data_IF_911286877989
#
_entry.id   IF_911286877989
#
_cell.length_a   1.000
_cell.length_b   1.000
_cell.length_c   1.000
_cell.angle_alpha   90.00
_cell.angle_beta   90.00
_cell.angle_gamma   90.00
#
_symmetry.space_group_name_H-M   'P 1'
#
loop_
_entity.id
_entity.type
_entity.pdbx_description
1 polymer ?
#
# COMPACT_ATOMS: atom_id res chain seq x y z
N UNK A 1 -8.99 20.65 -7.00
CA UNK A 1 -8.18 20.10 -6.19
C UNK A 1 -6.87 19.79 -6.90
N UNK A 2 -5.57 20.37 -6.12
CA UNK A 2 -4.21 19.81 -7.26
C UNK A 2 -4.25 18.22 -6.87
N UNK A 3 -3.85 17.55 -8.49
CA UNK A 3 -3.30 16.57 -7.90
C UNK A 3 -2.27 16.64 -7.83
N UNK A 4 -1.95 15.95 -6.52
CA UNK A 4 -0.59 15.52 -5.78
C UNK A 4 0.30 14.92 -6.66
N UNK A 5 0.76 15.39 -8.10
CA UNK A 5 1.62 14.12 -9.27
C UNK A 5 2.86 13.65 -8.45
N UNK A 6 2.86 14.02 -7.26
CA UNK A 6 3.89 13.40 -6.27
C UNK A 6 3.96 12.67 -5.06
N UNK A 7 2.97 11.82 -4.60
CA UNK A 7 2.48 11.03 -4.07
C UNK A 7 2.12 10.17 -4.51
N UNK A 8 2.28 8.65 -4.34
CA UNK A 8 2.19 7.46 -4.42
C UNK A 8 0.91 7.02 -3.58
N UNK A 9 0.27 6.38 -3.43
CA UNK A 9 -0.99 5.48 -2.81
C UNK A 9 -0.91 4.15 -2.97
N UNK A 10 -0.81 3.40 -2.21
CA UNK A 10 -0.51 1.89 -2.34
C UNK A 10 -1.99 1.24 -2.32
N UNK A 11 -2.12 0.16 -2.88
CA UNK A 11 -3.74 -0.32 -2.71
C UNK A 11 -4.58 -0.45 -1.16
N UNK A 12 -3.33 -0.28 -0.17
CA UNK A 12 -3.95 -0.10 0.90
C UNK A 12 -3.86 1.05 1.85
N UNK A 13 -4.21 2.36 0.78
CA UNK A 13 -4.18 3.73 0.91
C UNK A 13 -3.00 4.64 1.87
N UNK A 14 -1.86 3.58 2.00
CA UNK A 14 -0.42 4.03 1.82
C UNK A 14 0.00 5.28 1.44
N UNK A 15 0.88 6.46 2.20
CA UNK A 15 1.11 7.46 1.51
C UNK A 15 2.56 7.18 1.09
N UNK A 16 3.39 7.48 -0.18
CA UNK A 16 4.54 7.72 -0.41
C UNK A 16 4.76 8.68 -1.43
N UNK A 17 5.63 9.19 -0.51
CA UNK A 17 6.27 11.10 -1.48
C UNK A 17 7.53 10.73 -1.83
N UNK A 18 7.16 10.97 -3.39
CA UNK A 18 7.94 10.60 -4.65
C UNK A 18 9.19 11.51 -4.37
N UNK A 19 8.91 12.72 -3.67
CA UNK A 19 9.91 13.46 -4.01
C UNK A 19 11.27 13.45 -3.00
N UNK A 20 10.74 12.83 -1.56
CA UNK A 20 11.92 11.91 -1.05
C UNK A 20 12.94 10.82 -1.62
N UNK A 21 12.42 10.48 -2.44
CA UNK A 21 13.34 9.29 -3.23
C UNK A 21 14.73 10.15 -3.84
N UNK A 22 15.96 9.30 -2.86
CA UNK A 22 17.13 9.42 -3.78
C UNK A 22 17.12 9.33 -5.78
N UNK A 23 18.50 9.87 -5.87
CA UNK A 23 18.60 9.28 -7.14
C UNK A 23 18.97 7.84 -7.82
N UNK A 24 19.03 6.66 -7.00
CA UNK A 24 19.40 5.30 -6.76
C UNK A 24 17.99 4.99 -7.13
N UNK A 25 17.23 5.41 -6.17
CA UNK A 25 15.71 4.85 -5.98
C UNK A 25 15.26 5.06 -7.04
N UNK A 26 15.47 6.38 -7.33
CA UNK A 26 14.34 7.05 -8.34
C UNK A 26 14.61 6.09 -9.85
N UNK A 27 15.98 6.11 -10.12
CA UNK A 27 16.05 5.31 -11.40
C UNK A 27 15.94 3.80 -11.33
N UNK A 28 16.25 2.88 -9.96
CA UNK A 28 15.68 1.91 -9.69
C UNK A 28 13.94 1.94 -10.20
N UNK A 29 13.31 2.58 -9.63
CA UNK A 29 11.96 2.51 -9.87
C UNK A 29 11.64 2.88 -11.55
N UNK A 30 12.45 3.68 -12.37
CA UNK A 30 11.70 4.09 -13.29
C UNK A 30 12.15 3.45 -14.28
N UNK A 31 13.22 2.01 -13.97
CA UNK A 31 13.44 0.55 -14.57
C UNK A 31 12.39 -0.22 -14.27
N UNK A 32 11.68 -0.38 -12.96
CA UNK A 32 10.88 -0.88 -12.76
C UNK A 32 9.51 -0.85 -13.30
N UNK A 33 9.62 0.26 -13.44
CA UNK A 33 8.35 0.67 -13.99
C UNK A 33 8.05 0.59 -15.49
N UNK A 34 9.55 0.89 -15.94
CA UNK A 34 9.56 0.46 -17.90
C UNK A 34 9.39 -1.54 -18.02
N UNK A 35 9.68 -2.36 -16.65
CA UNK A 35 9.00 -3.43 -16.94
C UNK A 35 7.78 -4.13 -16.59
N UNK A 36 6.86 -3.17 -16.09
CA UNK A 36 5.90 -3.27 -14.97
C UNK A 36 5.04 -2.92 -16.33
N UNK A 37 5.20 -1.60 -17.54
CA UNK A 37 4.62 -1.72 -18.26
C UNK A 37 4.58 -2.55 -19.46
N UNK A 38 5.79 -3.52 -19.57
CA UNK A 38 5.51 -5.04 -20.57
C UNK A 38 4.69 -5.51 -20.13
N UNK A 39 3.38 -5.18 -19.00
CA UNK A 39 2.61 -6.67 -18.23
C UNK A 39 2.98 -7.68 -18.01
N UNK A 40 3.74 -7.82 -17.00
CA UNK A 40 4.40 -9.38 -16.95
C UNK A 40 3.37 -10.06 -15.95
N UNK A 41 3.31 -11.46 -16.06
CA UNK A 41 2.30 -12.32 -15.04
C UNK A 41 3.11 -11.94 -14.13
N UNK A 42 1.81 -12.13 -12.80
CA UNK A 42 2.44 -12.08 -11.20
C UNK A 42 3.32 -12.86 -10.92
N UNK A 43 3.54 -13.93 -11.16
CA UNK A 43 4.38 -14.88 -10.83
C UNK A 43 6.15 -14.27 -10.88
N UNK A 44 5.95 -13.94 -12.58
CA UNK A 44 6.94 -13.26 -13.40
C UNK A 44 7.45 -12.32 -12.57
N UNK A 45 6.64 -11.22 -12.37
CA UNK A 45 7.00 -9.95 -11.84
C UNK A 45 7.74 -9.65 -10.04
N UNK A 46 6.87 -11.07 -9.77
CA UNK A 46 7.33 -11.06 -8.37
C UNK A 46 8.82 -11.46 -7.96
N UNK A 47 9.22 -12.63 -9.14
CA UNK A 47 10.20 -13.36 -8.60
C UNK A 47 11.34 -11.99 -9.54
N UNK A 48 10.95 -11.70 -10.69
CA UNK A 48 12.19 -10.54 -10.69
C UNK A 48 12.05 -9.32 -10.45
N UNK A 49 11.49 -8.66 -9.73
CA UNK A 49 12.02 -7.52 -9.11
C UNK A 49 12.29 -7.30 -7.93
N UNK A 50 11.97 -8.56 -7.25
CA UNK A 50 12.82 -9.11 -5.56
C UNK A 50 13.93 -9.26 -6.31
N UNK A 51 14.97 -9.64 -6.62
CA UNK A 51 15.99 -10.03 -7.26
C UNK A 51 16.77 -8.94 -7.77
N UNK A 52 16.18 -8.06 -8.26
CA UNK A 52 16.42 -7.04 -9.58
C UNK A 52 16.93 -5.79 -8.05
N UNK A 53 16.02 -5.64 -7.38
CA UNK A 53 15.98 -4.31 -5.88
C UNK A 53 17.25 -5.53 -5.05
N UNK A 54 17.56 -6.42 -4.48
CA UNK A 54 18.01 -7.33 -3.94
C UNK A 54 19.68 -6.88 -4.68
N UNK A 55 19.66 -7.07 -5.34
CA UNK A 55 21.14 -6.77 -6.64
C UNK A 55 21.52 -5.43 -6.20
N UNK A 56 20.80 -4.59 -6.20
CA UNK A 56 21.26 -2.97 -5.86
C UNK A 56 21.45 -2.32 -4.62
N UNK A 57 20.92 -3.83 -3.39
CA UNK A 57 21.18 -3.54 -2.27
C UNK A 57 20.29 -2.05 -1.67
N UNK A 58 19.19 -2.15 -2.15
CA UNK A 58 18.06 -1.16 -1.87
C UNK A 58 17.65 -1.80 -0.02
N UNK A 59 17.31 -1.26 0.72
CA UNK A 59 17.16 -1.53 2.22
C UNK A 59 15.85 -1.90 2.08
N UNK A 60 15.40 -2.79 2.97
CA UNK A 60 14.13 -3.65 2.94
C UNK A 60 12.95 -2.29 3.38
N UNK A 61 13.32 -1.74 4.46
CA UNK A 61 12.60 -0.17 4.66
C UNK A 61 12.37 0.79 3.36
N UNK A 62 12.98 0.52 2.71
CA UNK A 62 13.19 1.64 1.26
C UNK A 62 11.70 1.59 1.20
N UNK A 63 10.91 2.84 0.28
CA UNK A 63 10.17 3.41 -0.68
C UNK A 63 9.85 2.08 -1.63
N UNK A 64 10.69 2.07 -2.17
CA UNK A 64 10.86 1.24 -3.43
C UNK A 64 10.44 -0.34 -3.01
N UNK A 65 10.73 -0.57 -2.19
CA UNK A 65 10.45 -2.34 -1.60
C UNK A 65 9.03 -2.20 -1.79
N UNK A 66 8.09 -1.55 -0.66
CA UNK A 66 6.92 -1.12 -1.12
C UNK A 66 6.32 -0.65 -1.70
N UNK A 67 6.91 0.05 -3.01
CA UNK A 67 6.05 0.56 -4.68
C UNK A 67 6.50 -0.69 -5.33
N UNK A 68 7.33 -1.63 -5.02
CA UNK A 68 7.33 -2.98 -5.41
C UNK A 68 6.69 -3.95 -5.57
N UNK A 69 6.04 -4.12 -4.51
CA UNK A 69 5.30 -4.73 -3.65
C UNK A 69 3.77 -4.63 -3.67
N UNK A 70 3.76 -3.18 -3.49
CA UNK A 70 2.69 -2.69 -4.47
C UNK A 70 2.37 -2.81 -5.59
N UNK A 71 2.84 -3.06 -6.43
CA UNK A 71 2.89 -3.16 -7.93
C UNK A 71 2.63 -4.58 -8.27
N UNK A 72 3.43 -5.76 -7.81
CA UNK A 72 3.23 -7.10 -7.59
C UNK A 72 1.71 -7.32 -6.83
N UNK A 73 1.28 -6.60 -5.86
CA UNK A 73 -0.34 -6.84 -4.89
C UNK A 73 -1.11 -6.24 -6.39
N UNK A 74 -0.89 -5.42 -7.33
CA UNK A 74 -2.00 -4.94 -8.09
C UNK A 74 -2.55 -5.59 -9.39
N UNK A 75 -0.87 -6.22 -9.72
CA UNK A 75 -1.07 -7.76 -10.86
C UNK A 75 -1.62 -8.62 -10.67
N UNK A 76 -1.44 -9.10 -9.17
CA UNK A 76 -2.51 -10.01 -8.67
C UNK A 76 -3.56 -9.98 -8.43
N UNK A 77 -3.97 -8.67 -8.17
CA UNK A 77 -5.65 -8.44 -7.87
C UNK A 77 -6.05 -7.97 -9.38
N UNK A 78 -5.33 -7.45 -10.17
CA UNK A 78 -6.05 -7.60 -11.50
C UNK A 78 -6.16 -8.99 -12.74
N UNK A 79 -5.06 -10.01 -11.87
CA UNK A 79 -5.00 -11.29 -12.70
C UNK A 79 -6.48 -12.41 -11.55
N UNK A 80 -6.40 -11.98 -10.72
CA UNK A 80 -7.42 -12.36 -9.85
C UNK A 80 -6.85 -14.10 -8.99
N UNK A 81 -5.60 -13.11 -8.47
CA UNK A 81 -4.77 -14.67 -8.00
C UNK A 81 -4.50 -13.86 -6.52
N UNK A 82 -4.97 -12.30 -6.02
CA UNK A 82 -4.67 -12.02 -4.82
C UNK A 82 -5.92 -11.14 -4.55
N UNK A 83 -6.75 -11.23 -3.37
CA UNK A 83 -7.66 -10.56 -2.90
C UNK A 83 -7.38 -9.08 -3.20
N UNK A 84 -8.59 -8.02 -3.66
CA UNK A 84 -8.14 -6.97 -3.35
C UNK A 84 -8.77 -6.59 -1.28
N UNK A 85 -7.49 -5.61 -0.96
CA UNK A 85 -7.90 -4.98 0.29
C UNK A 85 -9.14 -4.97 1.03
N UNK A 86 -9.04 -5.40 2.08
CA UNK A 86 -10.45 -4.62 2.51
C UNK A 86 -10.22 -3.91 3.83
N UNK A 87 -11.43 -3.63 5.03
CA UNK A 87 -11.14 -2.37 5.42
C UNK A 87 -10.09 -2.44 6.54
N UNK A 88 -9.75 -4.39 7.26
CA UNK A 88 -9.08 -4.39 7.72
C UNK A 88 -7.46 -4.45 7.34
N UNK A 89 -7.12 -4.47 6.12
CA UNK A 89 -5.69 -4.08 5.42
C UNK A 89 -4.94 -2.84 5.63
N UNK A 90 -6.11 -1.80 5.43
CA UNK A 90 -5.94 -0.35 5.12
C UNK A 90 -5.71 0.01 6.82
N UNK A 91 -6.59 -0.59 8.11
CA UNK A 91 -6.67 -0.49 9.11
C UNK A 91 -5.46 -1.24 9.70
N UNK A 92 -4.68 -2.36 9.53
CA UNK A 92 -3.03 -2.89 9.26
C UNK A 92 -2.06 -1.75 8.96
N UNK A 93 -2.18 -0.90 7.94
CA UNK A 93 -1.37 -0.16 7.42
C UNK A 93 -0.68 1.01 8.03
N UNK A 94 -2.47 1.37 8.08
CA UNK A 94 -2.45 2.53 9.16
C UNK A 94 -2.13 2.36 10.54
N UNK A 95 -2.10 1.93 11.34
CA UNK A 95 -1.49 1.78 12.47
C UNK A 95 -0.42 1.41 12.51
N UNK A 96 0.69 0.67 11.46
CA UNK A 96 2.30 0.06 11.03
C UNK A 96 2.87 1.36 10.88
N UNK A 97 2.00 2.44 10.19
CA UNK A 97 2.48 3.60 9.77
C UNK A 97 2.68 4.59 10.55
N UNK A 98 1.68 4.94 11.81
CA UNK A 98 1.48 5.66 12.69
C UNK A 98 2.08 5.35 14.19
N UNK A 99 1.95 4.02 14.10
CA UNK A 99 2.26 3.16 15.55
C UNK A 99 3.59 2.75 15.50
N UNK A 100 3.94 2.46 14.39
CA UNK A 100 4.98 1.13 13.97
C UNK A 100 5.02 -0.48 14.45
N UNK A 101 3.40 -0.38 15.15
CA UNK A 101 3.78 -1.82 15.35
C UNK A 101 1.94 -1.31 16.41
N UNK A 102 0.88 -2.75 15.86
CA UNK A 102 -0.23 -2.91 16.83
C UNK A 102 -0.17 -2.49 18.08
N UNK A 103 0.55 -3.41 18.53
CA UNK A 103 1.28 -3.31 20.48
C UNK A 103 1.36 -1.68 20.84
N UNK A 104 2.21 -0.53 20.18
CA UNK A 104 2.06 0.48 20.33
C UNK A 104 0.80 1.34 20.08
N UNK A 105 -0.13 0.75 19.18
CA UNK A 105 -1.24 1.50 18.70
C UNK A 105 -2.16 1.49 19.61
N UNK A 106 -2.50 -0.64 20.76
CA UNK A 106 -3.21 -0.44 21.75
C UNK A 106 -2.90 -0.02 22.86
N UNK A 107 -1.42 0.40 23.10
CA UNK A 107 -1.25 1.41 24.52
C UNK A 107 -1.46 2.46 24.59
N UNK A 108 -1.61 2.90 23.36
CA UNK A 108 -1.49 4.85 22.60
C UNK A 108 -3.31 4.96 22.73
N UNK A 109 -3.88 4.05 22.65
CA UNK A 109 -5.72 4.19 22.25
C UNK A 109 -6.14 3.38 23.25
N UNK A 110 -5.97 2.69 24.47
CA UNK A 110 -6.48 1.76 24.90
C UNK A 110 -7.24 0.79 24.32
N UNK A 111 -6.94 1.04 22.65
CA UNK A 111 -7.84 -0.38 22.30
C UNK A 111 -7.37 -1.66 22.90
N UNK A 112 -8.31 -2.62 22.90
CA UNK A 112 -8.06 -4.23 23.56
C UNK A 112 -6.87 -4.80 22.61
N UNK A 113 -5.89 -5.23 22.56
CA UNK A 113 -5.00 -6.40 22.18
C UNK A 113 -5.70 -7.50 21.27
N UNK A 114 -6.41 -7.73 21.83
CA UNK A 114 -7.05 -9.75 21.64
C UNK A 114 -7.92 -8.96 19.95
N UNK A 115 -8.78 -8.10 20.61
CA UNK A 115 -10.44 -7.33 20.19
C UNK A 115 -9.82 -7.01 18.61
N UNK A 116 -8.19 -6.08 18.67
CA UNK A 116 -7.68 -5.34 16.97
C UNK A 116 -7.15 -6.85 16.54
N UNK A 117 -6.20 -7.86 16.87
CA UNK A 117 -6.31 -9.18 16.80
C UNK A 117 -7.03 -9.82 16.41
N UNK A 118 -8.25 -10.24 16.28
CA UNK A 118 -9.36 -10.72 15.71
C UNK A 118 -9.74 -10.16 15.10
N UNK A 119 -9.92 -8.86 14.71
CA UNK A 119 -10.60 -7.71 13.84
C UNK A 119 -9.33 -7.73 12.57
N UNK A 120 -8.34 -7.79 12.70
CA UNK A 120 -7.11 -7.62 11.63
C UNK A 120 -6.88 -8.96 11.02
N UNK A 121 -7.24 -10.24 11.72
CA UNK A 121 -7.33 -11.23 11.32
C UNK A 121 -8.47 -12.19 10.61
N UNK A 122 -9.76 -10.94 10.14
CA UNK A 122 -11.27 -11.25 10.06
C UNK A 122 -11.77 -12.24 10.86
N UNK A 123 -11.86 -12.18 11.92
CA UNK A 123 -12.34 -13.39 12.83
C UNK A 123 -13.66 -12.35 13.56
N UNK A 124 -13.11 -10.96 13.38
CA UNK A 124 -14.33 -10.27 14.18
C UNK A 124 -14.42 -8.83 13.38
N UNK A 125 -15.52 -8.34 13.68
CA UNK A 125 -15.59 -7.12 13.16
C UNK A 125 -15.67 -6.09 14.50
N UNK A 126 -15.15 -4.71 13.87
CA UNK A 126 -15.70 -3.15 14.95
C UNK A 126 -16.77 -2.88 14.85
N UNK A 127 -17.28 -2.68 16.59
CA UNK A 127 -18.41 -2.22 16.26
C UNK A 127 -18.16 -0.81 15.33
N UNK A 128 -19.41 0.23 15.07
CA UNK A 128 -18.88 1.36 14.56
C UNK A 128 -18.31 2.49 15.56
N UNK A 129 -18.95 2.26 17.23
CA UNK A 129 -18.07 2.94 17.80
C UNK A 129 -16.86 2.85 18.18
N UNK A 130 -16.01 1.73 17.98
CA UNK A 130 -15.30 1.51 18.11
C UNK A 130 -14.39 1.91 16.71
N UNK A 131 -14.77 1.04 15.77
CA UNK A 131 -14.15 1.88 14.19
C UNK A 131 -13.84 3.42 14.54
N UNK A 132 -14.87 4.33 14.95
CA UNK A 132 -14.66 5.72 14.95
C UNK A 132 -13.66 6.71 16.14
N UNK A 133 -13.58 5.39 16.85
CA UNK A 133 -12.52 5.71 17.91
C UNK A 133 -11.20 5.67 17.26
N UNK A 134 -11.04 4.58 17.08
CA UNK A 134 -9.63 3.98 16.07
C UNK A 134 -9.24 4.99 15.15
N UNK A 135 -10.56 5.54 14.53
CA UNK A 135 -10.34 6.35 13.03
C UNK A 135 -9.91 7.61 13.37
N UNK A 136 -10.50 7.94 14.78
CA UNK A 136 -9.89 9.86 15.15
C UNK A 136 -8.75 8.83 15.71
N UNK A 137 -8.33 8.42 16.75
CA UNK A 137 -6.65 8.37 17.03
C UNK A 137 -5.71 7.69 15.23
N UNK A 138 -6.27 7.53 14.76
CA UNK A 138 -5.66 7.41 13.14
C UNK A 138 -5.99 8.93 12.30
N UNK A 139 -6.27 9.78 12.78
CA UNK A 139 -6.24 10.76 11.85
C UNK A 139 -7.18 10.29 10.63
N UNK A 140 -8.20 9.20 10.49
CA UNK A 140 -8.52 8.74 9.32
C UNK A 140 -9.93 9.11 9.41
N UNK A 141 -10.60 8.82 8.16
CA UNK A 141 -11.60 8.76 8.03
C UNK A 141 -12.49 7.99 7.28
N UNK A 142 -13.74 7.12 7.17
CA UNK A 142 -14.30 6.24 6.34
C UNK A 142 -15.37 7.13 5.12
N UNK A 143 -15.11 6.47 4.14
CA UNK A 143 -15.81 6.67 2.66
C UNK A 143 -16.48 6.00 2.79
N UNK A 144 -17.74 5.74 1.60
CA UNK A 144 -18.60 4.85 0.81
C UNK A 144 -18.15 5.36 -0.11
N UNK A 145 -17.98 3.87 -1.07
CA UNK A 145 -17.36 4.29 -2.48
C UNK A 145 -17.98 3.63 -3.35
N UNK A 146 -18.30 3.55 -4.70
CA UNK A 146 -18.82 2.19 -5.23
C UNK A 146 -17.12 1.52 -5.80
N UNK A 147 -17.57 -0.23 -5.69
CA UNK A 147 -16.87 -1.33 -6.17
C UNK A 147 -15.70 -0.79 -7.37
N UNK A 148 -16.81 -0.24 -8.08
CA UNK A 148 -16.09 0.13 -9.37
C UNK A 148 -14.86 1.07 -9.41
N UNK A 149 -15.23 1.79 -8.71
CA UNK A 149 -14.19 2.92 -8.00
C UNK A 149 -12.79 2.22 -7.35
N UNK A 150 -13.28 1.63 -6.13
CA UNK A 150 -11.90 1.18 -5.72
C UNK A 150 -11.14 0.11 -5.80
N UNK A 151 -11.24 -0.48 -7.03
CA UNK A 151 -11.02 -1.65 -8.40
C UNK A 151 -10.53 -0.76 -9.28
N UNK A 152 -10.58 0.05 -9.55
CA UNK A 152 -9.93 1.60 -10.49
C UNK A 152 -8.99 1.99 -10.10
N UNK A 153 -8.93 2.62 -8.65
CA UNK A 153 -7.76 2.74 -7.46
C UNK A 153 -6.69 1.74 -7.67
N UNK A 154 -7.34 0.41 -7.59
CA UNK A 154 -6.27 -0.43 -7.29
C UNK A 154 -5.47 -1.17 -8.59
N UNK A 155 -5.87 -0.70 -9.61
CA UNK A 155 -5.70 -0.81 -10.44
C UNK A 155 -3.99 -0.62 -11.79
N UNK A 156 -3.81 -1.67 -12.30
CA UNK A 156 -1.88 -1.52 -12.62
C UNK A 156 -1.77 -0.48 -13.29
N UNK A 157 -2.70 0.30 -14.11
CA UNK A 157 -2.78 1.05 -15.24
C UNK A 157 -2.43 2.90 -13.91
N UNK A 158 -3.70 2.67 -12.95
CA UNK A 158 -3.42 3.80 -11.91
C UNK A 158 -1.78 3.97 -11.50
N UNK A 159 -0.99 3.14 -10.62
CA UNK A 159 0.05 3.04 -10.47
C UNK A 159 1.19 3.40 -11.75
N UNK A 160 0.81 3.27 -12.77
CA UNK A 160 1.68 3.68 -14.08
C UNK A 160 1.28 4.70 -14.11
N UNK A 161 0.42 5.41 -14.43
CA UNK A 161 -0.01 6.30 -14.53
C UNK A 161 0.56 7.98 -13.75
N UNK A 162 0.70 7.44 -12.09
CA UNK A 162 1.41 7.91 -11.19
C UNK A 162 2.94 7.92 -11.23
N UNK A 163 3.31 6.58 -11.18
CA UNK A 163 4.81 6.53 -11.22
C UNK A 163 5.47 7.52 -12.67
N UNK A 164 4.42 7.82 -13.75
CA UNK A 164 5.13 7.83 -14.64
C UNK A 164 5.53 9.37 -14.39
N UNK A 165 5.23 9.76 -13.74
CA UNK A 165 5.85 11.27 -13.40
C UNK A 165 6.83 11.28 -13.08
N UNK A 166 7.96 9.73 -12.21
CA UNK A 166 9.62 10.04 -12.04
C UNK A 166 10.36 9.71 -12.95
N UNK A 167 9.71 9.44 -15.22
CA UNK A 167 10.23 10.15 -16.03
C UNK A 167 10.46 10.89 -16.52
N UNK A 168 10.16 11.91 -16.10
CA UNK A 168 10.15 13.43 -16.34
C UNK A 168 11.29 14.23 -15.83
#
# INVERSE_FOLDING_TARGET
>A
MMVNDYNYETVTGRQIDLRSLTADEKDCLTFVLSKYKEKPGWSEFAAWWFNYVDDRRIGSDSPVQRICSDLEARIGIAEGKVKPPDYQDYLAAFIDEQYGSRYKFCQATGVDQGQLSKVISGKADLSLDLLRKVLSHLHASLIIQREETARSAASPEEASRVLAALAR
#
